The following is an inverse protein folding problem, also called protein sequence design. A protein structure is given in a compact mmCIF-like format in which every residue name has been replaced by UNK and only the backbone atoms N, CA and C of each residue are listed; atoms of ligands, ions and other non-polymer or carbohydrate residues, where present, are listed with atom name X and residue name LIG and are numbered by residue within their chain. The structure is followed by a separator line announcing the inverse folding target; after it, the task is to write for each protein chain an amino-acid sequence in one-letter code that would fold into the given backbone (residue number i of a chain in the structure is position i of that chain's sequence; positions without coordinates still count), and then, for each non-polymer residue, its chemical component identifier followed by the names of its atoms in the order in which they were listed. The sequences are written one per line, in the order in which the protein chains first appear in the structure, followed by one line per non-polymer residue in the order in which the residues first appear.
data_IF_407706120887
#
_entry.id   IF_407706120887
#
_cell.length_a   1.000
_cell.length_b   1.000
_cell.length_c   1.000
_cell.angle_alpha   90.00
_cell.angle_beta   90.00
_cell.angle_gamma   90.00
#
_symmetry.space_group_name_H-M   'P 1'
#
loop_
_entity.id
_entity.type
_entity.pdbx_description
1 polymer ?
#
# COMPACT_ATOMS: atom_id res chain seq x y z
N UNK A 1 -5.55 -1.11 -23.84
CA UNK A 1 -5.49 0.75 -23.44
C UNK A 1 -4.15 0.53 -22.74
N UNK A 2 -3.71 2.35 -23.17
CA UNK A 2 -2.03 2.68 -22.96
C UNK A 2 -1.48 2.14 -21.82
N UNK A 3 -0.88 1.74 -21.92
CA UNK A 3 0.50 1.90 -20.60
C UNK A 3 1.19 2.90 -20.96
N UNK A 4 1.24 3.93 -20.06
CA UNK A 4 2.01 4.99 -20.55
C UNK A 4 1.95 6.57 -20.19
N UNK A 5 2.66 7.22 -19.07
CA UNK A 5 2.37 8.34 -19.02
C UNK A 5 2.02 8.98 -17.95
N UNK A 6 1.90 8.50 -16.48
CA UNK A 6 1.84 8.97 -14.90
C UNK A 6 0.18 8.91 -14.59
N UNK A 7 -0.41 7.90 -14.83
CA UNK A 7 -1.78 7.97 -13.86
C UNK A 7 -1.73 7.14 -12.65
N UNK A 8 -0.91 6.21 -12.36
CA UNK A 8 -1.28 4.93 -11.65
C UNK A 8 -0.33 4.90 -10.23
N UNK A 9 -1.41 6.12 -9.17
CA UNK A 9 -1.81 6.80 -8.20
C UNK A 9 -2.04 7.95 -8.26
N UNK A 10 -3.60 7.52 -7.86
CA UNK A 10 -4.13 9.09 -7.80
C UNK A 10 -3.51 9.70 -6.59
N UNK A 11 -2.76 10.66 -7.00
CA UNK A 11 -1.49 11.97 -6.92
C UNK A 11 -1.68 11.88 -4.64
N UNK A 12 -1.15 10.69 -4.17
CA UNK A 12 -0.71 11.40 -2.87
C UNK A 12 -2.17 11.91 -1.85
N UNK A 13 -2.42 10.96 -1.85
CA UNK A 13 -4.20 11.73 -1.81
C UNK A 13 -3.45 12.26 -0.03
N UNK A 14 -3.86 13.45 0.15
CA UNK A 14 -3.39 14.20 1.22
C UNK A 14 -4.42 12.74 2.64
N UNK A 15 -5.38 12.57 2.33
CA UNK A 15 -5.96 11.28 3.28
C UNK A 15 -5.14 10.11 3.86
N UNK A 16 -3.98 9.98 3.08
CA UNK A 16 -2.92 8.90 3.21
C UNK A 16 -2.27 9.65 4.34
N UNK A 17 -1.90 10.46 4.78
CA UNK A 17 -1.33 11.63 5.24
C UNK A 17 -1.63 12.07 6.66
N UNK A 18 -1.98 11.96 7.59
CA UNK A 18 -2.35 12.79 8.58
C UNK A 18 -3.17 12.02 9.30
N UNK A 19 -3.43 10.60 9.49
CA UNK A 19 -4.29 9.84 10.41
C UNK A 19 -3.56 9.38 11.15
N UNK A 20 -3.65 8.57 12.50
CA UNK A 20 -2.79 7.79 13.53
C UNK A 20 -3.10 6.41 12.99
N UNK A 21 -2.35 6.05 12.29
CA UNK A 21 -2.68 4.47 11.70
C UNK A 21 -2.05 3.94 10.97
N UNK A 22 -2.47 3.30 10.08
CA UNK A 22 -1.87 2.51 9.01
C UNK A 22 -2.62 2.76 8.01
N UNK A 23 -2.61 3.16 6.02
CA UNK A 23 -3.10 3.10 5.53
C UNK A 23 -2.50 2.03 4.36
N UNK A 24 -3.45 0.89 4.10
CA UNK A 24 -2.54 -0.10 2.84
C UNK A 24 -3.00 0.09 2.01
N UNK A 25 -2.09 0.26 0.94
CA UNK A 25 -2.05 0.28 -0.75
C UNK A 25 -1.41 -0.94 -1.71
N UNK A 26 -2.11 -1.32 -2.40
CA UNK A 26 -2.32 -2.52 -3.10
C UNK A 26 -2.01 -2.18 -4.22
N UNK A 27 -1.31 -2.54 -5.05
CA UNK A 27 -0.54 -2.44 -6.53
C UNK A 27 -0.45 -3.61 -7.27
N UNK A 28 -0.56 -3.39 -8.39
CA UNK A 28 -0.52 -4.73 -9.36
C UNK A 28 0.65 -4.88 -9.57
N UNK A 29 2.12 -3.89 -10.01
CA UNK A 29 3.01 -4.37 -10.06
C UNK A 29 4.10 -3.88 -9.04
N UNK A 30 5.06 -4.68 -9.31
CA UNK A 30 6.40 -3.95 -8.23
C UNK A 30 7.17 -2.87 -8.88
N UNK A 31 6.97 -2.54 -10.13
CA UNK A 31 7.62 -1.55 -10.76
C UNK A 31 6.80 0.25 -9.90
N UNK A 32 5.57 0.01 -9.62
CA UNK A 32 4.60 0.90 -9.19
C UNK A 32 5.16 0.52 -7.66
N UNK A 33 5.41 -0.66 -6.98
CA UNK A 33 5.15 -0.29 -5.56
C UNK A 33 6.80 0.50 -5.90
N UNK A 34 7.38 0.27 -6.08
CA UNK A 34 8.76 0.86 -5.87
C UNK A 34 9.13 2.32 -6.29
N UNK A 35 8.35 2.89 -7.42
CA UNK A 35 7.78 3.86 -7.42
C UNK A 35 7.37 4.65 -6.25
N UNK A 36 6.14 3.93 -5.73
CA UNK A 36 5.79 5.06 -4.63
C UNK A 36 6.57 4.72 -3.31
N UNK A 37 7.53 4.02 -2.80
CA UNK A 37 8.23 3.94 -1.99
C UNK A 37 9.25 5.08 -1.70
N UNK A 38 9.43 5.39 -3.20
CA UNK A 38 10.75 6.50 -3.69
C UNK A 38 9.90 7.98 -3.52
N UNK A 39 8.75 8.22 -3.85
CA UNK A 39 8.45 9.45 -3.90
C UNK A 39 7.97 9.67 -2.31
N UNK A 40 7.65 8.62 -1.65
CA UNK A 40 7.16 8.61 0.01
C UNK A 40 8.26 9.40 0.69
N UNK A 41 9.92 8.73 0.24
CA UNK A 41 11.06 9.09 1.03
C UNK A 41 11.58 10.48 0.51
N UNK A 42 11.06 10.92 -0.66
CA UNK A 42 11.01 11.88 -1.01
C UNK A 42 10.47 12.76 -0.86
N UNK A 43 9.23 12.34 -0.12
CA UNK A 43 8.33 13.83 0.15
C UNK A 43 8.16 13.48 1.91
N UNK A 44 9.46 12.70 2.67
CA UNK A 44 9.43 12.48 3.79
C UNK A 44 8.22 11.60 4.36
N UNK A 45 7.29 11.12 4.22
CA UNK A 45 6.23 10.37 4.33
C UNK A 45 6.44 8.83 5.05
N UNK A 46 6.07 8.34 6.30
CA UNK A 46 6.09 6.89 6.75
C UNK A 46 5.42 6.16 6.23
N UNK A 47 6.39 5.65 5.08
CA UNK A 47 5.97 4.68 4.39
C UNK A 47 7.13 3.16 4.39
N UNK A 48 6.91 1.82 3.95
CA UNK A 48 7.73 1.31 3.84
C UNK A 48 6.70 0.20 2.96
N UNK A 49 7.64 -0.67 1.96
CA UNK A 49 6.81 -1.91 1.36
C UNK A 49 6.73 -3.34 1.88
N UNK A 50 5.71 -3.88 1.98
CA UNK A 50 5.47 -5.09 3.02
C UNK A 50 6.76 -5.97 2.81
N UNK A 51 6.97 -6.83 3.60
CA UNK A 51 7.93 -8.22 3.80
C UNK A 51 7.59 -8.82 5.01
N UNK A 52 7.29 -9.81 4.84
CA UNK A 52 7.09 -10.90 5.55
C UNK A 52 7.85 -10.88 7.48
N UNK A 53 7.19 -11.06 8.31
CA UNK A 53 8.12 -10.69 9.67
C UNK A 53 7.95 -8.97 10.14
N UNK A 54 7.61 -8.02 9.29
CA UNK A 54 7.24 -6.58 9.42
C UNK A 54 6.26 -6.41 10.70
N UNK A 55 6.69 -5.98 11.76
CA UNK A 55 5.80 -5.12 12.78
C UNK A 55 6.03 -4.19 13.29
N UNK A 56 6.21 -2.90 12.32
CA UNK A 56 6.36 -1.91 12.75
C UNK A 56 5.35 -0.79 12.37
N UNK A 57 4.32 -0.22 13.09
CA UNK A 57 3.51 0.94 12.52
C UNK A 57 4.48 1.49 11.63
N UNK A 58 3.61 1.92 10.57
CA UNK A 58 3.67 3.00 9.73
C UNK A 58 2.56 3.94 8.83
N UNK A 59 2.98 5.04 8.54
CA UNK A 59 1.53 5.71 8.12
C UNK A 59 0.86 4.81 6.49
N UNK A 60 1.58 4.83 6.15
CA UNK A 60 1.55 3.67 4.28
C UNK A 60 2.28 2.59 4.54
N UNK A 61 1.40 1.37 3.93
CA UNK A 61 2.00 -0.13 3.51
C UNK A 61 1.78 -0.05 2.42
N UNK A 62 3.16 -0.64 1.70
CA UNK A 62 2.63 -0.72 0.21
C UNK A 62 2.98 -2.39 0.01
N UNK A 63 2.18 -3.01 -1.11
CA UNK A 63 2.17 -4.45 -1.48
C UNK A 63 1.65 -4.41 -2.72
N UNK A 64 2.13 -5.89 -3.24
CA UNK A 64 2.00 -6.10 -4.64
C UNK A 64 0.56 -7.13 -4.37
N UNK A 65 -0.05 -6.97 -5.74
CA UNK A 65 -1.53 -8.01 -5.58
C UNK A 65 -1.36 -9.56 -5.32
N UNK A 66 0.38 -9.59 -5.77
CA UNK A 66 0.84 -11.08 -5.33
C UNK A 66 1.02 -11.30 -3.37
N UNK A 67 1.60 -10.37 -3.02
CA UNK A 67 1.67 -10.14 -1.38
C UNK A 67 0.35 -10.06 -0.66
N UNK A 68 -0.42 -9.34 -1.63
CA UNK A 68 -1.99 -9.03 -0.95
C UNK A 68 -2.56 -10.73 -0.06
N UNK A 69 -2.46 -11.73 -1.24
CA UNK A 69 -2.99 -13.09 -0.90
C UNK A 69 -2.55 -13.88 -0.01
N UNK A 70 -0.85 -13.30 -0.25
CA UNK A 70 -0.40 -14.38 0.98
C UNK A 70 -1.09 -14.32 2.47
N UNK A 71 -0.70 -15.74 3.00
CA UNK A 71 -1.46 -15.45 4.40
C UNK A 71 -0.78 -14.75 5.75
N UNK A 72 0.65 -14.40 5.81
CA UNK A 72 1.24 -13.27 6.57
C UNK A 72 0.94 -11.98 6.05
N UNK A 73 0.82 -11.36 4.51
CA UNK A 73 0.06 -10.23 4.64
C UNK A 73 -1.50 -10.12 5.52
N UNK A 74 -2.33 -11.49 5.24
CA UNK A 74 -3.64 -11.21 5.91
C UNK A 74 -3.32 -11.26 7.50
N UNK A 75 -2.67 -12.32 8.03
CA UNK A 75 -2.54 -12.05 8.72
C UNK A 75 -2.34 -10.96 9.45
N UNK A 76 -1.09 -10.23 9.25
CA UNK A 76 -0.33 -8.64 9.14
C UNK A 76 -1.89 -7.79 9.58
N UNK A 77 -2.31 -7.88 8.06
CA UNK A 77 -4.17 -7.09 8.29
C UNK A 77 -4.66 -7.17 9.48
N UNK A 78 -5.31 -8.09 10.30
CA UNK A 78 -5.41 -8.81 11.12
C UNK A 78 -5.50 -8.25 12.42
N UNK A 79 -4.14 -8.11 12.39
CA UNK A 79 -3.34 -7.25 13.79
C UNK A 79 -3.82 -5.76 13.34
N UNK A 80 -3.81 -5.20 12.73
CA UNK A 80 -3.84 -3.92 12.68
C UNK A 80 -5.29 -3.42 12.61
N UNK A 81 -5.91 -4.18 12.46
CA UNK A 81 -7.60 -3.98 12.55
C UNK A 81 -7.76 -4.44 13.81
N UNK A 82 -7.04 -5.56 14.99
CA UNK A 82 -7.54 -5.67 16.15
C UNK A 82 -7.19 -4.71 16.74
N UNK A 83 -5.57 -3.90 16.84
CA UNK A 83 -5.09 -3.04 17.25
C UNK A 83 -5.82 -1.44 16.39
N UNK A 84 -7.32 -1.70 16.17
CA UNK A 84 -7.48 -0.50 15.66
C UNK A 84 -6.49 0.59 15.15
N UNK A 85 -5.28 -0.03 14.39
CA UNK A 85 -4.47 1.16 13.29
C UNK A 85 -4.96 0.59 11.96
N UNK A 86 -5.75 -0.36 11.37
CA UNK A 86 -6.23 -0.11 10.23
C UNK A 86 -6.86 1.01 9.80
N UNK A 87 -6.64 1.56 8.91
CA UNK A 87 -7.01 2.95 8.22
C UNK A 87 -8.14 2.93 7.17
N UNK A 88 -7.78 2.25 5.99
CA UNK A 88 -8.14 1.72 4.69
C UNK A 88 -7.27 0.77 4.03
N UNK A 89 -8.05 0.61 3.12
CA UNK A 89 -7.19 -0.80 2.07
C UNK A 89 -7.17 0.09 0.91
N UNK A 90 -6.83 0.73 -0.16
CA UNK A 90 -6.60 0.77 -1.81
C UNK A 90 -6.22 -0.52 -2.27
N UNK A 91 -6.84 -0.24 -3.39
CA UNK A 91 -6.14 -0.82 -4.35
C UNK A 91 -6.12 -0.52 -5.68
N UNK A 92 -5.31 -0.36 -6.31
CA UNK A 92 -4.91 0.31 -7.66
C UNK A 92 -5.24 -0.74 -8.72
N UNK A 93 -5.85 -0.25 -9.81
CA UNK A 93 -6.14 -1.24 -10.87
C UNK A 93 -6.61 -2.37 -11.01
N UNK A 94 -7.77 -2.62 -9.63
CA UNK A 94 -8.85 -3.29 -9.10
C UNK A 94 -9.35 -4.30 -10.36
N UNK A 95 -9.58 -3.57 -11.85
CA UNK A 95 -10.02 -3.91 -12.95
C UNK A 95 -9.44 -4.91 -13.57
N UNK A 96 -7.83 -4.91 -13.21
CA UNK A 96 -7.15 -6.67 -13.49
C UNK A 96 -7.36 -7.56 -12.48
N UNK A 97 -7.92 -7.25 -12.01
CA UNK A 97 -8.80 -8.61 -10.54
C UNK A 97 -9.55 -9.39 -10.68
N UNK A 98 -10.64 -9.05 -11.52
CA UNK A 98 -11.40 -9.37 -12.33
C UNK A 98 -11.52 -10.24 -13.78
N UNK A 99 -10.76 -11.33 -14.17
CA UNK A 99 -10.58 -11.82 -15.56
C UNK A 99 -11.21 -13.34 -15.38
#
# INVERSE_FOLDING_TARGET
LQTGGGKSLMFMAPSLIGEEGTSVVIVPLKALKDDIIYRCKKDKISCTAFSSGYNRSVSVLVATVEQAVQKDFLEHLAILQAEKQLKRIVIDEAHQIVS
#
